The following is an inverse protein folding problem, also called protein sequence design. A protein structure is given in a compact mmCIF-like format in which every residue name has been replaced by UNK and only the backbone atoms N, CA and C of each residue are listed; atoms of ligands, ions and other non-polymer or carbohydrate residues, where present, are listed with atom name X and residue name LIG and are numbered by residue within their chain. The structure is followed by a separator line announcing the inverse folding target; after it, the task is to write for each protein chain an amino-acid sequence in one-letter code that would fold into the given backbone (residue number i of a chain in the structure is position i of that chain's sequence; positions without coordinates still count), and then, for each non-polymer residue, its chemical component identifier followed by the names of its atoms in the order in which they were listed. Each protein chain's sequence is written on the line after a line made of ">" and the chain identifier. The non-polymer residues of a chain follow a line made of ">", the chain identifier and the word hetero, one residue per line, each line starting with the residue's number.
data_IF_765627233179
#
_entry.id   IF_765627233179
#
_cell.length_a   1.000
_cell.length_b   1.000
_cell.length_c   1.000
_cell.angle_alpha   90.00
_cell.angle_beta   90.00
_cell.angle_gamma   90.00
#
_symmetry.space_group_name_H-M   'P 1'
#
loop_
_entity.id
_entity.type
_entity.pdbx_description
1 polymer ?
#
# COMPACT_ATOMS: atom_id res chain seq x y z
N UNK A 1 30.56 80.91 9.14
CA UNK A 1 29.49 80.24 10.45
C UNK A 1 28.08 79.99 9.61
N UNK A 2 27.92 78.09 8.94
CA UNK A 2 27.65 77.72 8.09
C UNK A 2 26.14 77.96 7.59
N UNK A 3 25.54 78.36 6.91
CA UNK A 3 24.52 78.33 6.41
C UNK A 3 23.56 77.01 5.92
N UNK A 4 22.83 76.32 6.93
CA UNK A 4 21.77 75.66 6.39
C UNK A 4 20.93 75.40 7.94
N UNK A 5 19.81 76.26 7.82
CA UNK A 5 18.82 76.74 8.50
C UNK A 5 17.38 75.29 8.30
N UNK A 6 17.26 74.27 9.06
CA UNK A 6 16.41 73.27 9.27
C UNK A 6 15.12 73.30 8.13
N UNK A 7 15.16 73.02 7.27
CA UNK A 7 13.95 72.62 6.42
C UNK A 7 13.88 71.03 6.53
N UNK A 8 12.76 71.40 7.75
CA UNK A 8 11.84 70.18 8.74
C UNK A 8 10.64 70.34 7.37
N UNK A 9 11.33 69.49 6.52
CA UNK A 9 10.25 69.43 5.30
C UNK A 9 9.89 67.90 5.11
N UNK A 10 10.09 66.79 5.94
CA UNK A 10 10.04 65.80 5.70
C UNK A 10 8.64 65.31 7.15
N UNK A 11 8.91 66.00 8.14
CA UNK A 11 8.37 65.65 9.20
C UNK A 11 6.45 65.90 8.93
N UNK A 12 6.11 66.90 8.24
CA UNK A 12 4.95 67.86 7.63
C UNK A 12 4.17 66.01 6.79
N UNK A 13 5.11 65.83 5.45
CA UNK A 13 5.13 65.28 4.52
C UNK A 13 4.81 63.69 5.08
N UNK A 14 5.80 62.95 6.11
CA UNK A 14 5.53 61.72 6.70
C UNK A 14 4.55 61.95 7.53
N UNK A 15 3.84 63.22 8.34
CA UNK A 15 2.81 62.99 9.19
C UNK A 15 1.49 62.95 8.34
N UNK A 16 1.65 63.33 7.08
CA UNK A 16 -0.06 63.23 6.08
C UNK A 16 -0.03 62.38 5.74
N UNK A 17 1.38 61.16 5.19
CA UNK A 17 1.42 60.29 4.31
C UNK A 17 1.22 58.90 5.73
N UNK A 18 1.85 58.89 6.58
CA UNK A 18 1.08 58.04 7.38
C UNK A 18 -0.20 57.93 7.90
N UNK A 19 -0.82 59.39 8.15
CA UNK A 19 -2.54 59.63 8.18
C UNK A 19 -2.98 58.79 7.11
N UNK A 20 -2.64 59.85 5.60
CA UNK A 20 -3.22 58.88 4.71
C UNK A 20 -3.33 57.27 4.56
N UNK A 21 -1.88 57.20 4.96
CA UNK A 21 -1.75 55.17 4.63
C UNK A 21 -2.78 54.46 5.70
N UNK A 22 -2.70 55.43 7.34
CA UNK A 22 -3.64 54.34 7.87
C UNK A 22 -4.90 54.53 7.51
N UNK A 23 -5.44 55.56 7.20
CA UNK A 23 -7.29 55.79 6.38
C UNK A 23 -7.06 54.96 4.91
N UNK A 24 -6.16 55.09 4.46
CA UNK A 24 -6.47 54.35 2.95
C UNK A 24 -5.63 52.86 3.00
N UNK A 25 -5.43 52.40 3.75
CA UNK A 25 -5.51 50.77 4.25
C UNK A 25 -7.02 50.04 4.20
N UNK A 26 -8.40 51.06 4.46
CA UNK A 26 -9.49 50.26 4.00
C UNK A 26 -9.40 50.42 2.66
N UNK A 27 -9.15 49.12 1.66
CA UNK A 27 -9.33 49.34 0.23
C UNK A 27 -10.72 50.35 -0.03
N UNK A 28 -11.89 50.52 0.15
CA UNK A 28 -13.09 51.23 0.51
C UNK A 28 -12.33 52.46 0.13
N UNK A 29 -11.76 53.25 0.72
CA UNK A 29 -11.50 54.51 1.04
C UNK A 29 -10.50 54.78 -0.34
N UNK A 30 -9.48 54.12 -0.37
CA UNK A 30 -8.40 54.01 -1.66
C UNK A 30 -9.27 54.18 -2.51
N UNK A 31 -10.12 53.23 -3.56
CA UNK A 31 -11.18 53.27 -4.37
C UNK A 31 -12.46 54.30 -4.79
N UNK A 32 -12.58 55.12 -3.58
CA UNK A 32 -13.13 56.24 -3.38
C UNK A 32 -12.64 57.58 -3.68
N UNK A 33 -11.42 57.44 -3.41
CA UNK A 33 -10.35 58.43 -3.74
C UNK A 33 -10.00 58.86 -4.94
N UNK A 34 -9.89 57.40 -5.47
CA UNK A 34 -9.14 57.43 -7.14
C UNK A 34 -10.83 57.05 -7.73
N UNK A 35 -11.87 56.96 -7.73
CA UNK A 35 -13.64 57.20 -8.08
C UNK A 35 -13.89 59.00 -8.08
N UNK A 36 -13.64 59.30 -6.90
CA UNK A 36 -13.57 61.00 -6.84
C UNK A 36 -12.37 61.54 -7.69
N UNK A 37 -11.33 61.35 -7.52
CA UNK A 37 -10.46 62.60 -8.50
C UNK A 37 -10.75 62.15 -9.84
N UNK A 38 -11.05 60.77 -10.46
CA UNK A 38 -11.72 60.21 -11.74
C UNK A 38 -12.61 61.32 -12.31
N UNK A 39 -13.66 61.25 -11.15
CA UNK A 39 -15.23 61.43 -11.40
C UNK A 39 -15.07 63.47 -11.64
N UNK A 40 -14.29 63.91 -10.38
CA UNK A 40 -14.65 65.13 -10.40
C UNK A 40 -12.75 65.88 -11.19
N UNK A 41 -12.69 65.00 -12.34
CA UNK A 41 -11.29 64.92 -13.34
C UNK A 41 -10.52 66.42 -13.72
N UNK A 42 -11.93 67.62 -13.64
CA UNK A 42 -12.25 68.81 -14.22
C UNK A 42 -11.57 69.97 -13.22
N UNK A 43 -12.36 69.67 -11.81
CA UNK A 43 -11.69 69.93 -10.39
C UNK A 43 -10.22 69.71 -9.98
N UNK A 44 -9.69 68.41 -10.26
CA UNK A 44 -8.29 68.11 -10.15
C UNK A 44 -7.69 69.13 -11.38
N UNK A 45 -7.76 69.18 -12.65
CA UNK A 45 -7.06 69.85 -13.54
C UNK A 45 -7.04 71.00 -13.48
N UNK A 46 -8.07 72.07 -13.06
CA UNK A 46 -8.25 73.34 -12.57
C UNK A 46 -7.03 73.89 -11.56
N UNK A 47 -7.16 72.79 -10.36
CA UNK A 47 -6.03 72.94 -9.45
C UNK A 47 -5.02 72.72 -9.76
N UNK A 48 -4.54 71.84 -10.57
CA UNK A 48 -2.99 71.52 -11.13
C UNK A 48 -2.72 72.16 -11.99
N UNK A 49 -3.29 73.00 -13.26
CA UNK A 49 -2.91 73.74 -13.97
C UNK A 49 -3.24 75.08 -13.84
N UNK A 50 -2.20 75.75 -14.11
CA UNK A 50 -2.13 77.18 -14.00
C UNK A 50 -2.07 77.70 -15.41
N UNK A 51 -3.12 77.66 -16.28
CA UNK A 51 -2.50 78.71 -17.35
C UNK A 51 -2.82 80.39 -17.43
N UNK A 52 -1.46 80.43 -17.88
CA UNK A 52 -1.34 81.82 -17.65
C UNK A 52 -2.41 82.82 -18.54
N UNK A 53 -3.11 82.56 -19.63
CA UNK A 53 -4.50 83.51 -19.64
C UNK A 53 -5.45 83.24 -18.50
N UNK A 54 -5.36 82.56 -17.69
CA UNK A 54 -6.66 82.78 -17.20
C UNK A 54 -6.56 83.73 -15.60
N UNK A 55 -6.95 84.42 -15.18
CA UNK A 55 -6.81 85.14 -14.03
C UNK A 55 -7.38 84.51 -12.79
N UNK A 56 -6.66 84.36 -11.68
CA UNK A 56 -6.91 83.95 -10.44
C UNK A 56 -8.85 83.89 -10.08
N UNK A 57 -8.83 84.85 -10.03
CA UNK A 57 -10.65 85.42 -9.82
C UNK A 57 -11.09 84.35 -10.12
N UNK A 58 -11.46 83.92 -11.55
CA UNK A 58 -12.56 83.07 -12.62
C UNK A 58 -12.07 81.32 -12.13
N UNK A 59 -11.14 81.16 -11.46
CA UNK A 59 -10.47 80.07 -11.29
C UNK A 59 -11.29 79.89 -9.55
N UNK A 60 -11.10 80.74 -8.75
CA UNK A 60 -11.36 80.57 -6.89
C UNK A 60 -13.18 80.74 -7.22
N UNK A 61 -13.74 81.64 -8.00
CA UNK A 61 -14.94 81.98 -8.49
C UNK A 61 -15.78 80.11 -8.90
N UNK A 62 -14.96 79.45 -9.72
CA UNK A 62 -15.28 77.91 -10.76
C UNK A 62 -14.92 76.95 -9.31
N UNK A 63 -14.09 77.50 -8.28
CA UNK A 63 -13.98 76.07 -7.52
C UNK A 63 -14.79 76.45 -6.49
N UNK A 64 -15.21 77.44 -6.19
CA UNK A 64 -16.22 78.50 -5.15
C UNK A 64 -17.89 77.73 -5.82
N UNK A 65 -18.30 77.75 -7.14
CA UNK A 65 -19.35 77.33 -7.61
C UNK A 65 -19.18 76.07 -7.50
N UNK A 66 -18.35 75.41 -7.51
CA UNK A 66 -18.22 73.77 -7.55
C UNK A 66 -18.41 73.04 -6.18
N UNK A 67 -17.74 73.69 -5.23
CA UNK A 67 -17.99 73.41 -3.43
C UNK A 67 -19.31 74.12 -3.16
N UNK A 68 -19.98 74.89 -3.45
CA UNK A 68 -21.15 75.51 -3.31
C UNK A 68 -22.44 75.01 -3.42
N UNK A 69 -23.49 74.57 -2.21
CA UNK A 69 -24.80 73.85 -2.74
C UNK A 69 -24.89 72.53 -2.60
N UNK A 70 -25.85 72.33 -2.77
CA UNK A 70 -26.17 70.65 -3.00
C UNK A 70 -25.70 69.43 -3.56
N UNK A 71 -25.16 70.26 -4.61
CA UNK A 71 -24.55 69.60 -5.73
C UNK A 71 -22.98 68.79 -5.08
N UNK A 72 -22.49 69.43 -4.63
CA UNK A 72 -21.24 68.98 -3.97
C UNK A 72 -21.59 67.78 -2.91
N UNK A 73 -22.50 67.66 -2.55
CA UNK A 73 -23.00 66.78 -1.71
C UNK A 73 -24.00 65.20 -2.23
N UNK A 74 -24.33 65.72 -3.47
CA UNK A 74 -24.83 64.93 -4.35
C UNK A 74 -24.13 64.57 -5.27
N UNK A 75 -22.72 64.95 -5.56
CA UNK A 75 -21.48 64.42 -6.50
C UNK A 75 -20.71 63.41 -5.74
N UNK A 76 -20.63 63.65 -4.05
CA UNK A 76 -19.78 62.91 -3.47
C UNK A 76 -20.47 61.67 -2.90
N UNK A 77 -21.59 61.51 -2.80
CA UNK A 77 -22.50 60.41 -2.66
C UNK A 77 -22.38 59.52 -3.73
N UNK A 78 -22.53 59.88 -5.37
CA UNK A 78 -22.63 59.55 -6.08
C UNK A 78 -21.52 58.91 -6.63
N UNK A 79 -20.08 59.88 -6.50
CA UNK A 79 -18.92 58.95 -5.85
C UNK A 79 -18.61 57.58 -4.71
N UNK A 80 -19.20 57.81 -3.96
CA UNK A 80 -19.37 57.05 -2.80
C UNK A 80 -20.23 55.31 -3.34
N UNK A 81 -21.27 55.72 -4.31
CA UNK A 81 -22.37 54.55 -4.49
C UNK A 81 -21.12 54.01 -5.77
N UNK A 82 -20.53 54.68 -7.02
CA UNK A 82 -19.90 53.63 -7.86
C UNK A 82 -18.76 53.11 -7.02
N UNK A 83 -17.93 53.86 -6.75
CA UNK A 83 -16.92 53.15 -5.40
C UNK A 83 -17.43 51.77 -4.88
N UNK A 84 -18.04 51.86 -4.23
CA UNK A 84 -19.30 50.66 -3.96
C UNK A 84 -19.53 49.84 -4.66
N UNK A 85 -19.92 50.10 -5.79
CA UNK A 85 -20.16 49.26 -7.17
C UNK A 85 -19.29 48.59 -7.59
N UNK A 86 -17.84 49.86 -7.59
CA UNK A 86 -16.47 48.78 -8.13
C UNK A 86 -15.98 47.75 -7.25
N UNK A 87 -16.06 47.99 -6.03
CA UNK A 87 -15.70 46.98 -4.86
C UNK A 87 -16.49 45.54 -5.11
N UNK A 88 -17.52 45.83 -4.95
CA UNK A 88 -18.82 44.57 -5.21
C UNK A 88 -18.69 43.71 -6.84
N UNK A 89 -18.22 44.75 -8.01
CA UNK A 89 -17.64 44.14 -8.68
C UNK A 89 -16.58 43.14 -8.97
N UNK A 90 -15.46 43.99 -7.99
CA UNK A 90 -13.80 43.12 -7.88
C UNK A 90 -14.37 42.04 -6.91
N UNK A 91 -15.20 41.43 -6.12
CA UNK A 91 -15.50 40.76 -5.39
C UNK A 91 -16.07 39.46 -6.15
N UNK A 92 -17.48 39.72 -7.27
CA UNK A 92 -17.71 38.83 -7.99
C UNK A 92 -16.80 38.48 -9.17
N UNK A 93 -15.79 39.84 -9.52
CA UNK A 93 -14.56 39.23 -10.62
C UNK A 93 -13.55 38.19 -9.46
N UNK A 94 -13.50 38.36 -8.57
CA UNK A 94 -12.58 37.31 -7.54
C UNK A 94 -13.22 36.02 -6.83
N UNK A 95 -14.53 36.10 -7.10
CA UNK A 95 -15.18 34.28 -6.86
C UNK A 95 -15.36 33.91 -8.26
N UNK A 96 -15.82 34.77 -8.71
CA UNK A 96 -15.74 33.83 -10.63
C UNK A 96 -14.07 33.78 -11.38
N UNK A 97 -12.87 33.81 -10.69
CA UNK A 97 -11.85 34.13 -10.72
C UNK A 97 -11.66 32.67 -9.93
N UNK A 98 -11.59 32.53 -8.84
CA UNK A 98 -11.84 31.04 -7.85
C UNK A 98 -12.56 29.96 -8.78
N UNK A 99 -13.75 30.53 -8.87
CA UNK A 99 -15.21 29.04 -9.50
C UNK A 99 -14.12 28.78 -10.61
N UNK A 100 -13.76 29.68 -11.32
CA UNK A 100 -13.21 29.14 -12.76
C UNK A 100 -11.79 27.99 -12.14
N UNK A 101 -11.06 28.57 -11.76
CA UNK A 101 -9.65 27.94 -10.92
C UNK A 101 -10.15 26.68 -10.31
N UNK A 102 -11.26 26.58 -9.68
CA UNK A 102 -11.39 25.13 -8.74
C UNK A 102 -12.11 24.66 -9.97
N UNK A 103 -12.72 24.83 -10.91
CA UNK A 103 -13.61 24.51 -11.99
C UNK A 103 -12.66 23.30 -13.28
N UNK A 104 -11.42 24.46 -13.20
CA UNK A 104 -10.43 24.10 -14.11
C UNK A 104 -9.55 23.36 -13.91
N UNK A 105 -8.87 22.70 -13.04
CA UNK A 105 -8.13 21.84 -11.96
C UNK A 105 -9.24 20.74 -12.17
N UNK A 106 -10.58 20.56 -11.94
CA UNK A 106 -11.23 19.62 -11.33
C UNK A 106 -11.54 18.66 -12.53
N UNK A 107 -11.77 19.73 -13.77
CA UNK A 107 -12.44 18.74 -15.03
C UNK A 107 -12.20 19.46 -16.23
N UNK A 108 -11.48 20.14 -16.68
CA UNK A 108 -10.69 21.35 -17.48
C UNK A 108 -9.42 20.25 -17.59
N UNK A 109 -8.73 20.17 -16.76
CA UNK A 109 -6.94 19.54 -16.58
C UNK A 109 -7.20 18.07 -17.04
N UNK A 110 -8.43 17.43 -16.20
CA UNK A 110 -8.34 15.94 -16.39
C UNK A 110 -8.47 15.39 -17.90
N UNK A 111 -9.98 16.81 -18.87
CA UNK A 111 -10.44 16.64 -19.90
C UNK A 111 -9.21 17.00 -21.06
N UNK A 112 -8.79 17.89 -20.97
CA UNK A 112 -7.10 18.70 -21.79
C UNK A 112 -6.00 17.13 -21.56
N UNK A 113 -5.85 16.74 -20.53
CA UNK A 113 -5.47 15.20 -20.63
C UNK A 113 -6.03 14.41 -21.06
N UNK A 114 -7.06 13.68 -21.11
CA UNK A 114 -7.78 12.81 -21.80
C UNK A 114 -7.39 13.19 -23.09
N UNK A 115 -7.39 14.17 -23.75
CA UNK A 115 -7.25 14.34 -25.02
C UNK A 115 -5.75 14.36 -25.55
N UNK A 116 -4.56 14.58 -24.90
CA UNK A 116 -2.94 14.83 -25.08
C UNK A 116 -2.79 13.24 -24.40
N UNK A 117 -2.85 12.09 -25.16
CA UNK A 117 -2.88 10.78 -25.15
C UNK A 117 -1.49 10.60 -24.12
N UNK A 118 -0.93 11.54 -23.39
CA UNK A 118 0.37 11.25 -22.54
C UNK A 118 -0.37 11.39 -20.96
N UNK A 119 -0.19 9.78 -20.51
CA UNK A 119 -0.57 9.63 -19.50
C UNK A 119 0.47 9.57 -17.93
N UNK A 120 1.20 10.68 -18.40
CA UNK A 120 2.27 10.99 -17.22
C UNK A 120 2.65 11.80 -16.49
N UNK A 121 1.37 12.84 -16.59
CA UNK A 121 1.32 13.89 -15.47
C UNK A 121 -0.05 14.15 -14.56
N UNK A 122 0.29 13.25 -13.59
CA UNK A 122 -0.56 13.01 -12.02
C UNK A 122 -0.37 14.67 -11.18
N UNK A 123 -1.36 14.88 -10.91
CA UNK A 123 -1.97 15.75 -10.14
C UNK A 123 -1.01 15.82 -8.75
N UNK A 124 0.02 16.43 -8.16
CA UNK A 124 0.83 16.21 -7.06
C UNK A 124 -0.06 15.67 -5.62
N UNK A 125 -1.63 16.38 -5.86
CA UNK A 125 -2.45 15.41 -5.06
C UNK A 125 -2.64 14.33 -5.33
N UNK A 126 -3.19 13.46 -6.44
CA UNK A 126 -2.93 12.21 -6.65
C UNK A 126 -2.47 11.22 -6.33
N UNK A 127 -0.96 12.10 -6.76
CA UNK A 127 0.47 11.07 -6.65
C UNK A 127 0.43 10.60 -5.00
N UNK A 128 0.49 12.18 -4.10
CA UNK A 128 0.41 12.04 -2.32
C UNK A 128 -0.80 10.91 -1.91
N UNK A 129 -1.83 11.14 -2.43
CA UNK A 129 -2.80 10.07 -2.18
C UNK A 129 -2.66 8.47 -2.62
N UNK A 130 -2.07 8.23 -3.85
CA UNK A 130 -1.91 7.13 -4.02
C UNK A 130 -0.69 6.41 -3.60
N UNK A 131 0.70 7.18 -2.93
CA UNK A 131 1.34 7.08 -2.32
C UNK A 131 1.09 6.49 -0.87
N UNK A 132 0.19 7.33 0.15
CA UNK A 132 -0.26 6.98 1.06
C UNK A 132 -1.26 5.47 1.17
N UNK A 133 -1.52 5.10 -0.36
CA UNK A 133 -2.51 3.77 -0.43
C UNK A 133 -1.80 2.72 -0.55
N UNK A 134 -0.53 3.42 -1.36
CA UNK A 134 0.58 2.08 -1.67
C UNK A 134 1.21 1.56 -0.25
N UNK A 135 1.38 2.86 0.48
CA UNK A 135 1.66 2.41 1.84
C UNK A 135 0.88 1.40 2.74
N UNK A 136 -0.45 2.23 3.13
CA UNK A 136 -1.13 1.19 3.47
C UNK A 136 -0.91 -0.35 3.24
N UNK A 137 -1.10 -0.75 1.46
CA UNK A 137 -1.57 -1.96 1.29
C UNK A 137 -0.28 -2.79 1.54
N UNK A 138 1.22 -1.88 1.44
CA UNK A 138 2.28 -2.52 2.19
C UNK A 138 2.58 -2.72 3.39
N UNK A 139 1.87 -2.33 4.39
CA UNK A 139 1.70 -2.42 5.31
C UNK A 139 0.84 -3.69 5.95
N UNK A 140 -0.44 -3.77 5.05
CA UNK A 140 -1.56 -5.29 5.24
C UNK A 140 -0.86 -5.76 4.77
N UNK A 141 0.16 -6.17 3.29
CA UNK A 141 0.66 -7.02 2.77
C UNK A 141 1.41 -7.72 3.64
N UNK A 142 2.69 -6.91 4.43
CA UNK A 142 3.49 -7.21 5.24
C UNK A 142 3.19 -7.85 6.54
N UNK A 143 1.96 -7.40 7.04
CA UNK A 143 1.59 -8.31 8.56
C UNK A 143 0.86 -9.63 8.16
N UNK A 144 -0.18 -9.63 6.87
CA UNK A 144 -0.26 -10.85 6.25
C UNK A 144 0.41 -11.96 5.97
N UNK A 145 1.60 -11.57 5.59
CA UNK A 145 2.47 -12.62 4.91
C UNK A 145 3.15 -13.36 6.49
N UNK A 146 3.56 -11.93 7.54
CA UNK A 146 4.28 -12.64 8.53
C UNK A 146 3.18 -13.34 9.41
N UNK A 147 1.99 -13.46 9.60
CA UNK A 147 1.17 -13.81 10.25
C UNK A 147 0.42 -15.71 9.84
N UNK A 148 1.15 -15.49 7.90
CA UNK A 148 1.08 -16.85 7.48
C UNK A 148 2.01 -17.62 7.61
N UNK A 149 3.28 -16.93 7.84
CA UNK A 149 4.38 -17.41 8.46
C UNK A 149 4.64 -18.78 9.43
N UNK A 150 4.05 -17.66 10.23
CA UNK A 150 3.52 -17.97 11.28
C UNK A 150 2.95 -19.70 11.69
N UNK A 151 1.28 -19.29 10.98
CA UNK A 151 0.71 -20.75 10.76
C UNK A 151 1.73 -21.41 9.89
N UNK A 152 2.27 -21.19 9.09
CA UNK A 152 2.99 -21.97 8.02
C UNK A 152 4.28 -22.96 9.35
N UNK A 153 4.77 -22.45 10.03
CA UNK A 153 5.43 -23.11 11.03
C UNK A 153 5.21 -23.51 11.94
N UNK A 154 3.75 -23.27 12.29
CA UNK A 154 2.57 -24.18 13.79
C UNK A 154 2.48 -25.17 12.94
N UNK A 155 1.86 -25.00 11.26
CA UNK A 155 1.39 -26.47 10.70
C UNK A 155 2.82 -27.68 10.54
N UNK A 156 4.15 -26.81 10.35
CA UNK A 156 5.26 -27.94 10.12
C UNK A 156 5.41 -28.29 11.47
N UNK A 157 5.05 -27.78 12.76
CA UNK A 157 5.81 -28.57 14.19
C UNK A 157 4.56 -29.57 14.17
N UNK A 158 3.26 -29.29 14.07
CA UNK A 158 1.93 -30.49 13.95
C UNK A 158 2.49 -31.54 13.25
N UNK A 159 2.55 -31.17 12.25
CA UNK A 159 2.59 -32.37 11.13
C UNK A 159 3.80 -33.05 11.68
N UNK A 160 5.10 -32.53 12.13
CA UNK A 160 6.30 -33.57 12.78
C UNK A 160 5.75 -34.39 14.14
N UNK A 161 4.97 -33.62 15.01
CA UNK A 161 4.84 -34.68 16.02
C UNK A 161 3.62 -35.44 15.60
N UNK A 162 2.42 -35.08 14.50
CA UNK A 162 1.98 -36.16 14.06
C UNK A 162 2.47 -37.75 13.34
N UNK A 163 3.48 -37.09 12.85
CA UNK A 163 4.75 -38.09 12.27
C UNK A 163 5.64 -39.16 13.02
N UNK A 164 5.61 -38.33 14.60
CA UNK A 164 6.16 -38.95 15.14
C UNK A 164 5.31 -39.86 16.68
N UNK A 165 4.09 -39.49 16.42
CA UNK A 165 3.07 -40.34 17.24
C UNK A 165 2.54 -41.19 15.99
N UNK A 166 2.18 -41.22 14.46
CA UNK A 166 2.65 -42.59 13.80
C UNK A 166 3.03 -43.13 13.61
N UNK A 167 4.42 -42.78 14.03
CA UNK A 167 5.70 -43.80 13.95
C UNK A 167 5.60 -44.77 15.53
N UNK A 168 5.29 -43.94 16.93
CA UNK A 168 4.94 -44.46 17.57
C UNK A 168 3.98 -45.22 17.65
N UNK A 169 3.01 -45.23 17.49
CA UNK A 169 1.71 -45.99 17.50
C UNK A 169 2.15 -47.35 16.84
N UNK A 170 2.64 -46.99 15.47
CA UNK A 170 2.54 -48.25 14.25
C UNK A 170 3.74 -49.26 15.31
N UNK A 171 4.93 -48.62 15.39
CA UNK A 171 5.82 -49.37 16.55
C UNK A 171 5.10 -50.14 17.63
N UNK A 172 4.47 -49.41 18.30
CA UNK A 172 3.47 -50.39 19.37
C UNK A 172 2.74 -51.65 19.15
N UNK A 173 1.98 -51.13 18.22
CA UNK A 173 1.51 -52.03 17.38
C UNK A 173 1.98 -53.45 16.53
N UNK A 174 3.13 -52.99 15.97
CA UNK A 174 3.98 -54.11 15.40
C UNK A 174 4.19 -54.60 16.35
N UNK A 175 5.09 -54.41 17.69
CA UNK A 175 5.92 -54.86 19.14
C UNK A 175 4.24 -55.54 19.58
N UNK A 176 3.33 -55.29 19.52
CA UNK A 176 2.23 -56.23 20.59
C UNK A 176 1.79 -57.63 19.33
N UNK A 177 1.97 -57.22 17.92
CA UNK A 177 1.66 -58.36 17.14
C UNK A 177 2.74 -59.53 17.29
N UNK A 178 4.20 -59.16 16.95
CA UNK A 178 5.08 -59.78 17.34
C UNK A 178 5.31 -60.56 18.55
N UNK A 179 4.33 -59.68 19.83
CA UNK A 179 4.62 -60.69 21.09
C UNK A 179 3.64 -61.69 20.94
N UNK A 180 2.97 -61.62 19.91
CA UNK A 180 1.55 -62.87 19.62
C UNK A 180 2.41 -63.78 19.14
N UNK A 181 3.59 -63.91 17.95
CA UNK A 181 3.62 -64.20 17.11
C UNK A 181 5.62 -64.99 17.79
N UNK A 182 5.85 -64.62 18.84
CA UNK A 182 6.84 -64.37 19.56
C UNK A 182 7.91 -66.08 19.62
N UNK A 183 6.58 -67.11 19.39
CA UNK A 183 7.30 -68.18 19.52
C UNK A 183 7.38 -69.03 18.40
N UNK A 184 6.95 -68.11 16.79
CA UNK A 184 7.31 -68.87 15.56
C UNK A 184 8.49 -67.84 15.34
N UNK A 185 9.03 -66.43 15.86
CA UNK A 185 10.01 -65.78 15.64
C UNK A 185 11.25 -66.43 16.05
N UNK A 186 11.46 -67.18 17.11
CA UNK A 186 12.37 -67.70 18.09
C UNK A 186 12.67 -69.09 17.13
N UNK A 187 11.22 -69.49 16.57
CA UNK A 187 11.77 -71.08 15.77
C UNK A 187 12.51 -70.47 14.73
N UNK A 188 12.12 -69.17 14.05
CA UNK A 188 13.21 -68.84 12.77
C UNK A 188 14.51 -68.10 12.97
N UNK A 189 14.62 -67.59 13.97
CA UNK A 189 15.77 -67.06 14.39
C UNK A 189 16.96 -68.01 14.67
N UNK A 190 16.36 -69.18 15.82
CA UNK A 190 16.70 -70.79 15.98
C UNK A 190 17.83 -71.35 15.21
N UNK A 191 16.90 -70.90 14.20
CA UNK A 191 17.01 -71.98 12.87
C UNK A 191 18.10 -71.04 11.71
N UNK A 192 18.26 -69.81 11.65
CA UNK A 192 19.53 -69.14 11.30
C UNK A 192 20.36 -69.01 12.24
N UNK A 193 21.74 -69.61 11.44
CA UNK A 193 22.61 -69.62 12.80
C UNK A 193 23.42 -67.85 12.44
N UNK A 194 23.62 -67.41 11.73
CA UNK A 194 24.48 -65.94 11.46
C UNK A 194 23.56 -64.73 11.31
N UNK A 195 24.46 -63.67 11.88
CA UNK A 195 23.37 -62.36 11.17
C UNK A 195 23.74 -61.89 9.94
N UNK A 196 24.73 -62.43 9.16
CA UNK A 196 24.94 -61.89 7.89
C UNK A 196 24.29 -63.05 7.16
N UNK A 197 23.53 -64.00 7.33
CA UNK A 197 22.82 -64.86 6.99
C UNK A 197 21.59 -64.16 7.14
N UNK A 198 21.26 -63.31 8.51
CA UNK A 198 19.45 -62.82 8.72
C UNK A 198 19.57 -61.41 6.57
N UNK A 199 20.67 -60.73 6.98
CA UNK A 199 20.60 -60.03 5.61
C UNK A 199 20.12 -60.33 4.52
N UNK A 200 20.95 -61.60 4.17
CA UNK A 200 20.39 -62.12 2.72
C UNK A 200 19.42 -62.48 2.96
N UNK A 201 18.25 -62.95 4.29
CA UNK A 201 16.80 -63.03 4.33
C UNK A 201 15.99 -62.13 4.30
N UNK A 202 16.41 -61.02 4.64
CA UNK A 202 16.15 -59.59 4.56
C UNK A 202 15.90 -59.21 3.35
N UNK A 203 17.15 -59.30 2.70
CA UNK A 203 17.07 -58.90 0.55
C UNK A 203 16.45 -59.62 0.20
N UNK A 204 16.28 -60.78 0.34
CA UNK A 204 14.89 -61.82 -0.43
C UNK A 204 13.70 -61.46 0.04
N UNK A 205 13.23 -61.24 0.95
CA UNK A 205 11.75 -60.46 1.48
C UNK A 205 11.80 -59.21 0.94
N UNK A 206 12.65 -58.34 0.87
CA UNK A 206 12.42 -57.32 0.02
C UNK A 206 12.54 -57.40 -1.55
N UNK A 207 12.69 -58.25 -2.44
CA UNK A 207 13.27 -58.56 -3.51
C UNK A 207 11.38 -59.11 -4.20
N UNK A 208 10.98 -60.14 -2.95
CA UNK A 208 9.39 -60.63 -3.41
C UNK A 208 9.00 -59.72 -2.97
N UNK A 209 8.89 -58.71 -1.96
CA UNK A 209 8.04 -57.86 -1.64
C UNK A 209 7.64 -56.94 -3.63
N UNK A 210 8.97 -56.62 -3.88
CA UNK A 210 9.00 -55.83 -5.17
C UNK A 210 8.70 -56.58 -6.36
N UNK A 211 7.88 -58.06 -5.93
CA UNK A 211 7.38 -58.98 -7.16
C UNK A 211 8.63 -59.34 -7.91
N UNK A 212 10.00 -59.64 -7.74
CA UNK A 212 10.80 -59.94 -8.61
C UNK A 212 11.03 -61.16 -8.44
N UNK A 213 11.12 -61.97 -9.30
CA UNK A 213 11.38 -63.75 -9.85
C UNK A 213 12.29 -63.89 -9.28
N UNK A 214 12.45 -65.05 -8.58
CA UNK A 214 13.48 -65.41 -7.38
C UNK A 214 13.45 -67.05 -7.62
N UNK A 215 15.13 -67.76 -8.38
CA UNK A 215 15.02 -69.09 -8.36
C UNK A 215 14.99 -70.00 -7.27
N UNK A 216 14.42 -70.82 -7.03
CA UNK A 216 14.35 -71.68 -6.02
C UNK A 216 16.07 -71.72 -5.23
N UNK A 217 15.88 -71.39 -3.99
CA UNK A 217 17.27 -71.09 -3.13
C UNK A 217 17.10 -71.63 -2.23
N UNK A 218 17.96 -72.14 -0.96
CA UNK A 218 18.15 -72.65 0.17
C UNK A 218 17.48 -71.70 1.34
N UNK A 219 17.61 -69.95 0.91
CA UNK A 219 17.02 -69.48 1.36
C UNK A 219 15.67 -69.35 1.43
N UNK A 220 15.18 -69.21 0.06
CA UNK A 220 13.60 -69.35 0.02
C UNK A 220 12.57 -70.61 0.61
N UNK A 221 13.57 -72.05 0.79
CA UNK A 221 13.28 -73.00 1.17
C UNK A 221 13.00 -72.63 3.02
N UNK A 222 13.82 -72.22 3.32
CA UNK A 222 13.74 -71.66 5.13
C UNK A 222 12.80 -70.68 5.09
N UNK A 223 12.54 -69.59 4.28
CA UNK A 223 11.31 -68.91 4.63
C UNK A 223 9.99 -69.17 4.69
N UNK A 224 9.64 -70.29 3.38
CA UNK A 224 8.92 -71.15 3.20
C UNK A 224 8.69 -72.11 4.39
N UNK A 225 9.52 -73.06 4.98
CA UNK A 225 9.28 -73.61 6.22
C UNK A 225 8.73 -72.52 7.59
N UNK A 226 8.99 -71.42 7.64
CA UNK A 226 8.66 -70.82 8.65
C UNK A 226 7.42 -70.18 8.26
N UNK A 227 7.02 -70.29 7.20
CA UNK A 227 5.55 -69.09 6.51
C UNK A 227 5.96 -67.79 6.53
N UNK A 228 7.21 -67.64 6.56
CA UNK A 228 7.69 -65.94 5.98
C UNK A 228 7.18 -65.61 4.72
N UNK A 229 7.10 -66.46 3.77
CA UNK A 229 6.70 -66.52 2.37
C UNK A 229 5.46 -67.56 1.68
N UNK A 230 4.72 -67.55 0.93
CA UNK A 230 4.05 -67.94 0.50
C UNK A 230 3.80 -68.25 -1.09
N UNK A 231 4.12 -69.48 -1.81
CA UNK A 231 4.17 -69.40 -3.30
C UNK A 231 2.70 -68.52 -4.01
N UNK A 232 3.41 -67.78 -5.19
CA UNK A 232 2.44 -66.73 -6.03
C UNK A 232 1.46 -68.19 -6.80
N UNK A 233 -0.18 -67.86 -6.49
CA UNK A 233 -0.98 -68.88 -7.35
C UNK A 233 -1.20 -67.31 -8.52
N UNK A 234 -1.78 -68.14 -9.85
CA UNK A 234 -2.54 -67.44 -11.00
C UNK A 234 -4.04 -68.12 -10.53
N UNK A 235 -4.98 -67.31 -11.01
CA UNK A 235 -6.30 -67.64 -11.28
C UNK A 235 -6.64 -68.97 -11.86
N UNK A 236 -6.69 -69.75 -10.75
CA UNK A 236 -6.82 -71.57 -11.24
C UNK A 236 -5.95 -72.32 -10.48
N UNK A 237 -5.30 -71.75 -9.33
CA UNK A 237 -4.13 -72.45 -8.10
C UNK A 237 -3.49 -73.18 -9.38
N UNK A 238 -2.89 -72.26 -10.54
CA UNK A 238 -1.38 -72.86 -10.76
C UNK A 238 -0.46 -71.92 -10.37
N UNK A 239 0.38 -72.53 -9.88
CA UNK A 239 1.84 -71.95 -8.99
C UNK A 239 2.51 -71.40 -10.23
N UNK A 240 2.96 -69.96 -10.10
CA UNK A 240 3.66 -69.02 -11.01
C UNK A 240 5.35 -69.78 -10.84
N UNK A 241 5.90 -70.39 -11.47
CA UNK A 241 6.98 -70.72 -10.77
C UNK A 241 8.33 -69.44 -10.96
N UNK A 242 9.18 -69.97 -9.54
CA UNK A 242 9.68 -68.62 -9.20
C UNK A 242 9.26 -67.18 -8.79
N UNK A 243 7.75 -67.31 -8.31
CA UNK A 243 7.10 -65.93 -7.86
C UNK A 243 6.60 -66.30 -6.66
N UNK A 244 6.97 -65.53 -5.69
CA UNK A 244 6.65 -65.65 -4.17
C UNK A 244 6.02 -64.78 -3.62
N UNK A 245 4.92 -64.32 -2.74
CA UNK A 245 4.69 -63.59 -1.65
C UNK A 245 4.51 -63.09 -0.10
N UNK A 246 4.91 -62.49 0.14
CA UNK A 246 4.77 -62.21 1.96
C UNK A 246 3.30 -63.17 2.55
N UNK A 247 3.30 -63.47 3.16
CA UNK A 247 2.33 -63.84 4.18
C UNK A 247 2.47 -62.53 5.25
N UNK A 248 1.19 -62.42 5.44
CA UNK A 248 0.83 -61.53 6.74
C UNK A 248 1.57 -61.66 7.89
N UNK A 249 2.35 -62.46 8.03
CA UNK A 249 3.27 -62.20 8.87
C UNK A 249 4.70 -62.11 8.96
N UNK A 250 5.17 -62.70 7.14
CA UNK A 250 6.42 -61.88 6.41
C UNK A 250 5.97 -60.33 6.26
N UNK A 251 5.55 -60.45 6.22
CA UNK A 251 4.58 -58.59 5.88
C UNK A 251 5.02 -57.92 7.05
N UNK A 252 4.49 -58.11 8.13
CA UNK A 252 5.07 -57.29 9.50
C UNK A 252 6.06 -57.72 9.99
N UNK A 253 7.14 -59.12 9.97
CA UNK A 253 8.08 -59.12 10.51
C UNK A 253 9.14 -58.23 9.73
N UNK A 254 8.85 -58.05 8.36
CA UNK A 254 9.85 -57.43 7.18
C UNK A 254 9.68 -56.28 7.57
N UNK A 255 8.61 -54.97 8.11
CA UNK A 255 7.92 -54.00 8.47
C UNK A 255 8.53 -53.59 9.45
N UNK A 256 9.04 -54.62 10.73
CA UNK A 256 9.64 -54.47 12.16
C UNK A 256 10.92 -54.50 12.17
N UNK A 257 11.46 -55.17 11.51
CA UNK A 257 12.77 -55.19 11.35
C UNK A 257 13.28 -53.96 10.12
N UNK A 258 12.80 -53.18 9.17
CA UNK A 258 13.04 -52.07 8.59
C UNK A 258 13.24 -50.84 9.36
N UNK A 259 11.80 -50.74 10.74
CA UNK A 259 11.09 -49.77 11.51
C UNK A 259 12.50 -49.77 12.20
N UNK A 260 12.85 -50.68 13.00
CA UNK A 260 13.84 -50.87 14.25
C UNK A 260 14.95 -50.58 13.51
N UNK A 261 15.58 -50.73 12.49
CA UNK A 261 17.66 -50.94 12.28
C UNK A 261 17.15 -49.68 11.41
N UNK A 262 16.54 -48.81 11.02
CA UNK A 262 15.95 -47.47 10.04
C UNK A 262 16.36 -46.39 11.14
N UNK A 263 17.19 -46.75 12.02
CA UNK A 263 17.87 -45.81 13.25
C UNK A 263 19.66 -46.10 13.50
N UNK A 264 20.33 -47.03 12.57
CA UNK A 264 21.65 -46.95 12.86
C UNK A 264 22.14 -46.60 11.33
#
# INVERSE_FOLDING_TARGET
>A
MNFTKYFKKNDVVDSVLDNFKTKTTNPFFGTLIIVWLFHNWKLVYTVFNFDEKTKLDKKVEFIAKYLDGWGFVWNLLLCVLIAFGVLVLTYVFLGFSRFISERYEEKILPWIHSLNGDSKIVTKKKYLDLEDDWRGIKKNYQAEKELRLEAEGEVNKLKQRMESSFKEIEKTSLENSLVRDEAKIEAFMSGIGTNKDLESYIRHMILIKKGEPLPPSPILVTLLKYELIDRKMEKGNVVIPDFYILTDFGKRYLRYYTIVNSKN
#
